data_IF_057525533709
#
_entry.id   IF_057525533709
#
_cell.length_a   1.000
_cell.length_b   1.000
_cell.length_c   1.000
_cell.angle_alpha   90.00
_cell.angle_beta   90.00
_cell.angle_gamma   90.00
#
_symmetry.space_group_name_H-M   'P 1'
#
loop_
_entity.id
_entity.type
_entity.pdbx_description
1 polymer ?
#
# COMPACT_ATOMS: atom_id res chain seq x y z
N UNK A 1 -19.46 17.85 -22.08
CA UNK A 1 -17.92 17.10 -21.75
C UNK A 1 -18.19 16.34 -23.30
N UNK A 2 -16.95 17.13 -23.55
CA UNK A 2 -16.84 16.21 -24.91
C UNK A 2 -16.23 14.96 -24.68
N UNK A 3 -16.08 14.18 -25.71
CA UNK A 3 -14.70 12.74 -25.17
C UNK A 3 -13.52 13.09 -25.08
N UNK A 4 -13.05 14.20 -25.85
CA UNK A 4 -11.35 14.82 -25.59
C UNK A 4 -11.36 15.02 -24.15
N UNK A 5 -11.83 16.13 -23.49
CA UNK A 5 -11.98 16.85 -22.59
C UNK A 5 -12.27 15.20 -21.25
N UNK A 6 -12.41 13.87 -21.46
CA UNK A 6 -12.73 13.18 -20.72
C UNK A 6 -11.55 12.03 -20.52
N UNK A 7 -10.68 12.38 -21.98
CA UNK A 7 -9.70 11.55 -21.89
C UNK A 7 -8.25 12.19 -21.35
N UNK A 8 -8.61 13.54 -21.38
CA UNK A 8 -7.12 14.30 -20.95
C UNK A 8 -7.40 14.67 -19.05
N UNK A 9 -8.72 14.09 -18.61
CA UNK A 9 -8.65 14.21 -17.09
C UNK A 9 -8.16 12.90 -16.64
N UNK A 10 -8.80 12.15 -17.69
CA UNK A 10 -8.21 10.35 -16.96
C UNK A 10 -6.29 10.22 -16.84
N UNK A 11 -5.80 10.78 -18.49
CA UNK A 11 -4.68 10.89 -18.22
C UNK A 11 -3.35 11.73 -17.39
N UNK A 12 -4.73 13.09 -16.36
CA UNK A 12 -3.91 13.90 -15.66
C UNK A 12 -3.91 13.01 -14.14
N UNK A 13 -5.41 12.10 -14.22
CA UNK A 13 -5.91 12.24 -12.96
C UNK A 13 -4.50 10.86 -12.64
N UNK A 14 -4.77 10.06 -13.88
CA UNK A 14 -3.77 8.38 -13.79
C UNK A 14 -2.47 9.23 -13.14
N UNK A 15 -1.68 10.03 -13.84
CA UNK A 15 -0.47 10.10 -13.98
C UNK A 15 -0.24 10.55 -12.23
N UNK A 16 -0.79 11.60 -11.71
CA UNK A 16 -0.82 12.32 -10.30
C UNK A 16 -0.45 11.14 -9.26
N UNK A 17 -2.01 10.30 -9.79
CA UNK A 17 -1.96 8.79 -8.54
C UNK A 17 -1.24 8.19 -8.65
N UNK A 18 -0.36 7.44 -9.85
CA UNK A 18 0.59 6.49 -9.90
C UNK A 18 1.74 7.08 -9.18
N UNK A 19 2.06 8.55 -9.52
CA UNK A 19 3.60 9.10 -9.02
C UNK A 19 2.84 9.10 -7.47
N UNK A 20 1.65 9.47 -6.88
CA UNK A 20 1.94 9.81 -5.63
C UNK A 20 1.84 8.10 -4.83
N UNK A 21 1.19 7.44 -5.53
CA UNK A 21 1.45 5.83 -4.90
C UNK A 21 3.17 5.53 -5.16
N UNK A 22 3.70 5.48 -5.94
CA UNK A 22 4.80 5.35 -5.99
C UNK A 22 6.17 6.10 -4.93
N UNK A 23 5.57 7.33 -4.83
CA UNK A 23 6.35 7.71 -3.20
C UNK A 23 5.79 6.77 -2.03
N UNK A 24 4.33 6.51 -2.31
CA UNK A 24 3.84 5.83 -0.78
C UNK A 24 4.37 4.74 -1.00
N UNK A 25 4.66 3.60 -1.99
CA UNK A 25 5.72 2.63 -1.81
C UNK A 25 7.31 2.66 -1.62
N UNK A 26 7.22 3.72 -1.94
CA UNK A 26 8.83 4.20 -1.62
C UNK A 26 9.20 4.37 0.18
N UNK A 27 7.80 5.38 0.81
CA UNK A 27 7.74 5.10 1.99
C UNK A 27 8.08 4.03 3.02
N UNK A 28 6.82 3.40 2.59
CA UNK A 28 6.57 1.79 2.98
C UNK A 28 7.63 1.11 2.97
N UNK A 29 8.84 0.93 1.74
CA UNK A 29 9.47 0.26 1.62
C UNK A 29 10.92 1.07 2.85
N UNK A 30 11.28 1.93 2.77
CA UNK A 30 11.95 2.41 3.94
C UNK A 30 11.82 2.37 4.85
N UNK A 31 10.30 2.39 5.43
CA UNK A 31 9.79 2.23 7.02
C UNK A 31 10.28 1.46 7.59
N UNK A 32 10.02 -0.06 6.68
CA UNK A 32 9.84 -1.45 6.62
C UNK A 32 11.34 -2.00 7.01
N UNK A 33 12.16 -1.29 5.78
CA UNK A 33 13.63 -1.84 5.91
C UNK A 33 14.45 -1.37 7.00
N UNK A 34 13.79 0.41 7.29
CA UNK A 34 14.79 0.40 8.83
C UNK A 34 14.32 -0.40 9.80
N UNK A 35 12.90 -0.40 9.95
CA UNK A 35 12.06 -1.28 10.97
C UNK A 35 13.40 -2.57 11.17
N UNK A 36 12.94 -3.46 9.57
CA UNK A 36 13.73 -4.51 9.83
C UNK A 36 15.15 -4.75 10.48
N UNK A 37 15.81 -3.53 10.78
CA UNK A 37 17.08 -3.62 11.19
C UNK A 37 17.36 -3.69 12.82
N UNK A 38 15.80 -3.79 13.33
CA UNK A 38 16.22 -3.49 14.36
C UNK A 38 15.11 -4.66 14.99
N UNK A 39 13.88 -4.99 14.30
CA UNK A 39 12.94 -6.03 14.24
C UNK A 39 13.74 -7.41 14.81
N UNK A 40 13.11 -8.82 16.07
CA UNK A 40 13.37 -9.30 16.45
C UNK A 40 12.73 -10.56 15.53
N UNK A 41 13.69 -11.17 14.88
CA UNK A 41 13.61 -11.96 13.66
C UNK A 41 12.30 -13.31 14.13
N UNK A 42 11.34 -13.36 14.55
CA UNK A 42 10.82 -14.12 14.70
C UNK A 42 10.06 -15.05 14.23
N UNK A 43 9.45 -16.37 14.74
CA UNK A 43 8.04 -17.03 13.56
C UNK A 43 6.95 -16.70 13.93
N UNK A 44 7.17 -15.68 15.05
CA UNK A 44 5.49 -15.11 15.56
C UNK A 44 5.74 -13.77 16.28
N UNK A 45 5.49 -12.62 15.50
CA UNK A 45 5.61 -11.25 16.00
C UNK A 45 4.87 -11.12 16.84
N UNK A 46 3.60 -11.77 16.34
CA UNK A 46 2.40 -11.11 17.50
C UNK A 46 1.89 -11.37 18.78
N UNK A 47 2.97 -12.47 19.11
CA UNK A 47 2.86 -12.90 20.60
C UNK A 47 3.17 -12.00 21.33
N UNK A 48 4.55 -10.55 20.90
CA UNK A 48 5.25 -9.55 21.23
C UNK A 48 4.85 -8.58 21.50
N UNK A 49 4.30 -8.32 20.55
CA UNK A 49 2.66 -6.93 20.09
C UNK A 49 1.73 -7.08 20.60
N UNK A 50 0.95 -8.11 20.76
CA UNK A 50 -0.18 -8.52 21.66
C UNK A 50 -0.38 -9.22 22.18
N UNK A 51 0.39 -9.91 23.65
CA UNK A 51 0.34 -11.31 24.07
C UNK A 51 -1.11 -11.41 24.80
N UNK A 52 -1.89 -10.78 24.79
CA UNK A 52 -3.38 -10.77 25.53
C UNK A 52 -4.77 -11.31 24.52
N UNK A 53 -4.33 -10.75 23.40
CA UNK A 53 -5.19 -10.70 22.39
C UNK A 53 -5.07 -12.27 21.71
N UNK A 54 -3.96 -13.22 22.04
CA UNK A 54 -4.54 -14.39 21.87
C UNK A 54 -3.39 -14.80 20.54
N UNK A 55 -2.97 -16.26 20.35
CA UNK A 55 -2.05 -16.95 19.43
C UNK A 55 -2.61 -17.25 18.14
N UNK A 56 -4.30 -16.74 17.92
CA UNK A 56 -5.19 -16.87 17.07
C UNK A 56 -4.49 -16.44 15.49
N UNK A 57 -3.70 -15.60 15.30
CA UNK A 57 -2.97 -15.57 14.01
C UNK A 57 -1.40 -15.80 14.07
N UNK A 58 -1.11 -16.96 13.33
CA UNK A 58 0.55 -17.21 13.35
C UNK A 58 1.36 -16.11 12.60
N UNK A 59 2.10 -15.04 12.74
CA UNK A 59 2.38 -14.44 11.66
C UNK A 59 4.24 -14.01 12.12
N UNK A 60 5.13 -14.33 10.85
CA UNK A 60 6.10 -14.59 10.91
C UNK A 60 6.66 -12.51 11.11
N UNK A 61 7.42 -12.58 11.46
CA UNK A 61 8.16 -11.17 11.15
C UNK A 61 8.87 -10.49 9.65
N UNK A 62 9.09 -11.63 8.98
CA UNK A 62 8.73 -11.24 7.18
C UNK A 62 8.01 -11.12 6.81
N UNK A 63 6.80 -11.52 7.02
CA UNK A 63 5.41 -11.60 6.77
C UNK A 63 4.48 -10.02 7.36
N UNK A 64 5.05 -10.20 8.35
CA UNK A 64 4.02 -8.97 8.94
C UNK A 64 5.08 -7.64 8.64
N UNK A 65 6.42 -7.62 8.40
CA UNK A 65 7.10 -6.16 7.80
C UNK A 65 6.59 -6.08 6.57
N UNK A 66 6.68 -6.88 5.77
CA UNK A 66 6.72 -7.47 4.35
C UNK A 66 5.25 -6.99 3.31
N UNK A 67 4.48 -8.06 3.78
CA UNK A 67 3.14 -8.06 3.07
C UNK A 67 2.45 -6.93 2.78
N UNK A 68 2.44 -5.61 3.05
CA UNK A 68 1.62 -4.70 2.37
C UNK A 68 2.70 -3.52 2.29
N UNK A 69 4.23 -3.32 2.23
CA UNK A 69 5.14 -3.13 1.28
C UNK A 69 4.73 -3.48 -0.34
N UNK A 70 4.81 -5.04 -0.70
CA UNK A 70 4.57 -5.79 -1.46
C UNK A 70 3.25 -5.71 -1.92
N UNK A 71 2.40 -5.83 -1.55
CA UNK A 71 0.58 -5.22 -1.94
C UNK A 71 0.99 -3.87 -2.77
N UNK A 72 1.36 -3.05 -1.98
CA UNK A 72 1.41 -1.19 -2.79
C UNK A 72 2.56 -1.77 -4.21
N UNK A 73 3.39 -2.29 -4.06
CA UNK A 73 4.50 -2.66 -4.86
C UNK A 73 3.53 -2.78 -6.40
N UNK A 74 2.76 -4.11 -6.08
CA UNK A 74 2.27 -4.76 -6.90
C UNK A 74 0.75 -3.52 -7.52
N UNK A 75 0.27 -3.06 -7.11
CA UNK A 75 -0.78 -2.11 -6.95
C UNK A 75 -0.48 -1.15 -7.91
N UNK A 76 0.68 -0.60 -7.29
CA UNK A 76 1.75 0.55 -8.13
C UNK A 76 2.45 -0.23 -9.93
N UNK A 77 2.81 -1.19 -9.94
CA UNK A 77 3.57 -1.42 -11.22
C UNK A 77 2.09 -2.18 -11.69
N UNK A 78 1.12 -2.52 -11.17
CA UNK A 78 -0.20 -2.69 -12.19
C UNK A 78 -0.64 -1.24 -12.70
N UNK A 79 -0.72 -0.30 -11.96
CA UNK A 79 -1.33 1.18 -12.79
C UNK A 79 -0.05 1.65 -13.20
N UNK A 80 0.76 1.19 -13.45
CA UNK A 80 2.15 2.06 -14.37
C UNK A 80 2.34 0.77 -15.67
N UNK A 81 2.12 -0.28 -15.60
CA UNK A 81 2.01 -1.09 -16.92
C UNK A 81 0.42 -1.34 -17.16
N UNK A 82 -0.77 -1.45 -16.72
CA UNK A 82 -2.24 -1.49 -16.99
C UNK A 82 -2.87 -0.13 -17.44
N UNK A 83 -2.70 0.72 -17.58
CA UNK A 83 -2.90 2.13 -18.17
C UNK A 83 -4.02 1.60 -19.06
N UNK A 84 -3.93 1.14 -20.57
CA UNK A 84 -4.43 0.90 -21.12
C UNK A 84 -5.76 -0.02 -21.13
N UNK A 85 -5.48 -1.15 -19.98
CA UNK A 85 -6.58 -1.87 -19.52
C UNK A 85 -7.41 -1.29 -18.61
N UNK A 86 -6.82 -0.35 -17.66
CA UNK A 86 -7.48 0.63 -16.74
C UNK A 86 -8.67 1.04 -17.33
N UNK A 87 -7.72 1.85 -18.59
CA UNK A 87 -8.98 2.80 -19.56
C UNK A 87 -10.56 1.93 -20.29
N UNK A 88 -9.64 0.69 -20.33
CA UNK A 88 -11.22 -0.06 -21.22
C UNK A 88 -11.98 -0.29 -19.83
N UNK A 89 -11.76 -0.82 -18.70
CA UNK A 89 -12.65 -1.13 -17.53
C UNK A 89 -13.19 0.23 -17.18
N UNK A 90 -13.38 1.07 -17.00
CA UNK A 90 -13.98 2.28 -16.17
C UNK A 90 -15.15 1.81 -15.98
N UNK A 91 -15.28 1.76 -14.58
CA UNK A 91 -16.46 1.02 -14.05
C UNK A 91 -17.34 2.04 -13.39
N UNK A 92 -17.01 3.48 -13.18
CA UNK A 92 -18.08 4.58 -12.51
C UNK A 92 -18.14 5.36 -13.08
N UNK A 93 -19.30 6.49 -13.48
CA UNK A 93 -19.38 7.18 -14.65
C UNK A 93 -18.69 8.28 -14.36
N UNK A 94 -17.71 8.51 -13.30
CA UNK A 94 -16.68 9.35 -12.68
C UNK A 94 -15.55 9.31 -12.37
N UNK A 95 -14.43 9.56 -13.21
CA UNK A 95 -12.96 8.89 -13.37
C UNK A 95 -12.70 9.44 -11.85
N UNK A 96 -12.88 10.83 -11.13
CA UNK A 96 -12.46 11.36 -10.34
C UNK A 96 -13.38 10.25 -8.96
N UNK A 97 -14.23 10.01 -8.79
CA UNK A 97 -14.51 9.42 -7.64
C UNK A 97 -13.58 7.84 -7.90
N UNK A 98 -13.30 7.25 -9.27
CA UNK A 98 -12.95 6.09 -8.58
C UNK A 98 -10.80 6.41 -8.06
N UNK A 99 -10.05 7.59 -8.91
CA UNK A 99 -9.36 7.64 -8.01
C UNK A 99 -9.36 8.05 -6.59
N UNK A 100 -10.38 8.59 -6.29
CA UNK A 100 -10.69 8.99 -5.01
C UNK A 100 -10.79 7.60 -4.56
N UNK A 101 -11.74 7.02 -4.47
CA UNK A 101 -11.81 5.63 -3.74
C UNK A 101 -10.77 4.83 -3.86
N UNK A 102 -9.51 4.71 -5.08
CA UNK A 102 -8.65 4.25 -4.87
C UNK A 102 -7.23 4.54 -4.29
N UNK A 103 -7.18 5.93 -3.74
CA UNK A 103 -6.73 6.66 -3.31
C UNK A 103 -6.59 6.28 -1.78
N UNK A 104 -8.19 6.24 -1.61
CA UNK A 104 -8.67 5.63 0.21
C UNK A 104 -7.90 4.18 0.37
N UNK A 105 -8.15 3.47 -0.40
CA UNK A 105 -7.72 2.24 -0.05
C UNK A 105 -6.21 2.01 -0.53
N UNK A 106 -5.66 2.68 -1.19
CA UNK A 106 -3.61 3.00 -1.38
C UNK A 106 -2.85 3.06 0.01
N UNK A 107 -3.76 4.90 0.77
CA UNK A 107 -3.67 5.38 1.53
C UNK A 107 -3.88 4.21 3.19
N UNK A 108 -5.25 3.85 3.11
CA UNK A 108 -5.12 2.81 3.98
C UNK A 108 -4.33 1.50 4.07
N UNK A 109 -3.51 0.90 3.21
CA UNK A 109 -2.46 0.08 3.18
C UNK A 109 -1.87 0.38 3.67
N UNK A 110 -1.28 2.00 2.97
CA UNK A 110 -0.18 2.51 3.08
C UNK A 110 -0.14 3.16 4.68
N UNK A 111 -0.87 3.53 5.54
CA UNK A 111 -1.09 4.16 6.69
C UNK A 111 -0.99 2.32 8.05
N UNK A 112 -1.58 1.24 6.97
CA UNK A 112 -1.09 0.13 8.25
C UNK A 112 0.14 -0.76 7.75
N UNK A 113 0.95 -0.30 6.70
CA UNK A 113 2.29 -0.71 6.50
C UNK A 113 3.40 -0.12 7.78
N UNK A 114 2.83 1.52 7.47
CA UNK A 114 3.65 2.11 8.39
C UNK A 114 3.59 1.74 9.75
N UNK A 115 2.25 1.77 10.82
CA UNK A 115 1.79 1.34 11.75
C UNK A 115 2.53 0.09 12.21
N UNK A 116 2.75 -1.69 11.54
CA UNK A 116 3.02 -2.45 11.10
C UNK A 116 4.31 -2.16 11.42
N UNK A 117 5.26 -1.67 10.74
CA UNK A 117 6.69 -1.17 10.67
C UNK A 117 7.00 -0.61 12.01
N UNK A 118 6.17 0.24 12.61
CA UNK A 118 6.18 1.14 14.01
C UNK A 118 6.39 0.47 15.26
N UNK A 119 5.05 -0.27 14.88
CA UNK A 119 5.16 -1.75 15.79
C UNK A 119 5.93 -2.16 16.89
N UNK A 120 6.62 -2.61 15.08
CA UNK A 120 7.88 -3.75 15.28
C UNK A 120 9.51 -3.04 15.87
N UNK A 121 9.80 -1.82 15.70
CA UNK A 121 10.57 -0.80 16.00
C UNK A 121 10.36 -0.78 17.62
N UNK A 122 9.14 -0.61 18.08
CA UNK A 122 9.14 -0.32 19.55
C UNK A 122 9.10 -1.76 20.31
N UNK A 123 9.12 -3.13 19.73
CA UNK A 123 9.31 -4.22 20.49
C UNK A 123 10.67 -4.58 20.04
N UNK A 124 11.56 -3.46 19.36
CA UNK A 124 12.77 -4.10 18.80
C UNK A 124 13.84 -3.50 19.47
N UNK A 125 13.60 -2.56 20.39
CA UNK A 125 14.33 -1.59 21.18
C UNK A 125 14.12 -1.82 22.61
#
# INVERSE_FOLDING_TARGET
MTFDDARDDFSRLHRVFTFHLGVAVALAWMTALYSACYAPWVRNIRALIDPAGGTQTIESTWSFLFVLPVVLTIAWLSLFFGREILRRSQTLPNVALEFAAAAAVAFGVFYLSIDRAVAALYIGL
#
